data_IF_353459424423
#
_entry.id   IF_353459424423
#
_cell.length_a   1.000
_cell.length_b   1.000
_cell.length_c   1.000
_cell.angle_alpha   90.00
_cell.angle_beta   90.00
_cell.angle_gamma   90.00
#
_symmetry.space_group_name_H-M   'P 1'
#
loop_
_entity.id
_entity.type
_entity.pdbx_description
1 polymer ?
#
# COMPACT_ATOMS: atom_id res chain seq x y z
N UNK A 1 16.20 -13.75 -0.10
CA UNK A 1 17.73 -13.14 1.25
C UNK A 1 17.07 -11.84 1.37
N UNK A 2 16.28 -11.52 2.68
CA UNK A 2 15.80 -10.64 3.66
C UNK A 2 16.54 -9.90 4.32
N UNK A 3 17.48 -8.26 3.86
CA UNK A 3 18.09 -7.78 5.29
C UNK A 3 17.43 -6.79 5.76
N UNK A 4 17.56 -6.72 7.30
CA UNK A 4 16.87 -6.29 8.25
C UNK A 4 18.60 -5.01 8.76
N UNK A 5 18.03 -4.03 8.54
CA UNK A 5 18.97 -2.88 9.01
C UNK A 5 18.85 -2.54 10.76
N UNK A 6 19.64 -3.31 11.07
CA UNK A 6 20.15 -3.46 12.65
C UNK A 6 21.44 -2.69 12.90
N UNK A 7 21.79 -1.57 13.48
CA UNK A 7 22.93 -1.53 13.79
C UNK A 7 23.96 -2.08 13.81
N UNK A 8 25.33 -2.37 12.96
CA UNK A 8 26.26 -3.00 13.04
C UNK A 8 26.94 -2.74 11.79
N UNK A 9 28.05 -2.46 11.76
CA UNK A 9 29.25 -2.42 11.01
C UNK A 9 29.72 -3.61 10.38
N UNK A 10 29.24 -3.74 9.10
CA UNK A 10 30.00 -4.74 7.72
C UNK A 10 29.98 -3.82 6.47
N UNK A 11 31.59 -3.33 6.10
CA UNK A 11 31.37 -2.43 5.14
C UNK A 11 31.77 -3.65 3.56
N UNK A 12 30.65 -4.12 3.20
CA UNK A 12 30.12 -4.66 1.99
C UNK A 12 29.41 -3.47 0.99
N UNK A 13 30.09 -3.16 -0.05
CA UNK A 13 29.73 -2.25 -0.66
C UNK A 13 27.74 -2.11 -0.90
N UNK A 14 27.34 -1.40 -0.35
CA UNK A 14 25.75 -0.93 0.18
C UNK A 14 25.69 -0.39 -1.73
N UNK A 15 24.61 -1.26 -2.29
CA UNK A 15 24.41 -0.37 -3.44
C UNK A 15 23.17 0.87 -3.08
N UNK A 16 23.62 1.37 -2.83
CA UNK A 16 22.37 2.65 -2.59
C UNK A 16 21.45 2.58 -3.55
N UNK A 17 20.54 1.93 -2.88
CA UNK A 17 18.97 2.14 -3.23
C UNK A 17 18.36 2.95 -3.36
N UNK A 18 17.94 4.15 -4.33
CA UNK A 18 18.15 5.23 -4.22
C UNK A 18 16.07 5.08 -4.06
N UNK A 19 16.10 6.24 -3.25
CA UNK A 19 14.86 6.18 -2.63
C UNK A 19 14.36 7.53 -2.67
N UNK A 20 12.78 7.95 -2.71
CA UNK A 20 12.26 8.88 -2.32
C UNK A 20 11.65 9.10 -0.76
N UNK A 21 11.94 10.04 -0.11
CA UNK A 21 11.30 10.35 1.22
C UNK A 21 9.97 11.00 1.62
N UNK A 22 9.40 10.39 2.41
CA UNK A 22 7.94 10.83 2.75
C UNK A 22 7.93 12.45 3.39
N UNK A 23 7.83 13.63 3.38
CA UNK A 23 8.82 14.90 4.03
C UNK A 23 8.20 14.42 5.70
N UNK A 24 6.98 14.48 6.08
CA UNK A 24 6.39 14.32 7.30
C UNK A 24 7.05 13.16 8.29
N UNK A 25 7.08 12.20 8.18
CA UNK A 25 7.44 10.79 8.37
C UNK A 25 8.61 10.60 8.57
N UNK A 26 9.56 11.08 7.37
CA UNK A 26 11.14 10.74 7.14
C UNK A 26 10.96 8.87 6.41
N UNK A 27 9.71 8.48 6.01
CA UNK A 27 9.87 7.23 5.73
C UNK A 27 10.61 7.09 4.01
N UNK A 28 11.37 6.33 4.18
CA UNK A 28 11.52 6.34 2.78
C UNK A 28 11.17 4.72 2.00
N UNK A 29 10.93 5.21 0.40
CA UNK A 29 10.20 4.35 -0.24
C UNK A 29 11.22 4.14 -1.72
N UNK A 30 11.97 2.97 -1.99
CA UNK A 30 12.48 2.84 -3.35
C UNK A 30 11.51 3.55 -4.20
N UNK A 31 12.81 3.93 -5.50
CA UNK A 31 12.31 3.89 -6.61
C UNK A 31 11.88 3.24 -7.43
N UNK A 32 12.25 1.72 -7.54
CA UNK A 32 12.05 0.68 -8.02
C UNK A 32 12.16 -0.29 -7.54
N UNK A 33 11.09 -1.01 -7.46
CA UNK A 33 10.55 -2.40 -6.60
C UNK A 33 11.42 -3.89 -7.67
N UNK A 34 11.88 -4.94 -6.95
CA UNK A 34 12.41 -6.03 -7.28
C UNK A 34 11.58 -6.72 -8.81
N UNK A 35 10.50 -6.68 -9.23
CA UNK A 35 9.92 -6.62 -10.12
C UNK A 35 9.68 -5.71 -10.97
N UNK A 36 10.60 -4.44 -10.80
CA UNK A 36 10.37 -3.43 -12.11
C UNK A 36 9.21 -2.47 -11.80
N UNK A 37 8.63 -2.52 -11.19
CA UNK A 37 7.21 -1.59 -10.97
C UNK A 37 8.25 -0.03 -10.34
N UNK A 38 7.84 0.79 -11.12
CA UNK A 38 8.75 1.77 -10.32
C UNK A 38 7.53 2.86 -9.80
N UNK A 39 8.25 3.60 -8.63
CA UNK A 39 7.29 4.24 -7.62
C UNK A 39 6.43 5.72 -8.30
N UNK A 40 5.56 5.98 -8.25
CA UNK A 40 4.82 6.89 -8.82
C UNK A 40 3.95 8.07 -8.11
N UNK A 41 3.92 7.89 -6.65
CA UNK A 41 3.50 8.89 -5.76
C UNK A 41 4.09 8.07 -4.46
N UNK A 42 4.13 9.33 -3.55
CA UNK A 42 4.15 8.47 -2.09
C UNK A 42 3.08 9.53 -1.30
N UNK A 43 2.71 9.18 -0.21
CA UNK A 43 1.64 9.89 0.63
C UNK A 43 1.85 9.64 1.98
N UNK A 44 0.88 9.94 3.02
CA UNK A 44 0.49 9.91 4.27
C UNK A 44 -0.83 10.11 4.62
N UNK A 45 -1.55 8.66 5.12
CA UNK A 45 -2.57 8.49 5.88
C UNK A 45 -2.53 9.00 7.14
N UNK A 46 -3.36 10.25 7.51
CA UNK A 46 -4.25 10.99 8.60
C UNK A 46 -5.24 10.28 8.81
N UNK A 47 -5.20 10.24 10.20
CA UNK A 47 -6.69 10.01 10.97
C UNK A 47 -6.64 10.88 12.15
N UNK A 48 -7.71 12.19 12.23
CA UNK A 48 -8.40 12.91 12.84
C UNK A 48 -9.12 11.81 14.41
N UNK A 49 -8.75 12.19 15.07
CA UNK A 49 -9.23 11.59 16.35
C UNK A 49 -9.24 12.27 17.61
N UNK A 50 -10.56 13.35 18.44
CA UNK A 50 -10.58 13.73 19.31
C UNK A 50 -10.06 15.11 19.31
N UNK A 51 -10.15 15.79 17.98
CA UNK A 51 -9.01 17.00 17.57
C UNK A 51 -7.32 17.01 17.67
N UNK A 52 -7.23 15.53 17.54
CA UNK A 52 -5.83 15.12 17.11
C UNK A 52 -5.45 14.75 15.93
N UNK A 53 -4.69 15.12 15.09
CA UNK A 53 -4.14 14.18 13.88
C UNK A 53 -2.65 13.27 14.03
N UNK A 54 -3.23 12.02 14.20
CA UNK A 54 -2.28 11.17 13.88
C UNK A 54 -2.19 10.21 13.02
N UNK A 55 -0.84 10.38 12.70
CA UNK A 55 0.01 9.65 11.39
C UNK A 55 -0.30 8.39 11.40
N UNK A 56 -0.93 7.64 10.52
CA UNK A 56 -1.08 5.83 10.58
C UNK A 56 -0.20 4.98 10.01
N UNK A 57 0.17 5.80 8.57
CA UNK A 57 1.18 5.26 7.61
C UNK A 57 1.50 6.56 6.92
N UNK A 58 2.56 5.80 5.99
CA UNK A 58 3.40 6.56 4.94
C UNK A 58 3.21 5.40 3.87
N UNK A 59 2.60 5.82 2.50
CA UNK A 59 2.22 4.87 1.41
C UNK A 59 2.98 5.17 0.07
N UNK A 60 3.76 4.65 -0.77
CA UNK A 60 3.88 4.17 -1.72
C UNK A 60 2.91 3.56 -2.90
N UNK A 61 3.01 4.51 -3.93
CA UNK A 61 2.41 3.94 -5.14
C UNK A 61 3.12 3.42 -6.63
N UNK A 62 3.06 2.02 -6.91
CA UNK A 62 4.08 1.90 -7.80
C UNK A 62 3.31 0.99 -8.67
N UNK A 63 4.03 1.52 -10.39
CA UNK A 63 3.44 0.96 -11.48
C UNK A 63 4.51 0.42 -12.76
N UNK A 64 4.14 -0.61 -13.38
CA UNK A 64 5.08 -0.40 -14.46
C UNK A 64 4.62 0.79 -15.52
N UNK A 65 5.83 1.53 -15.97
CA UNK A 65 5.53 2.80 -16.31
C UNK A 65 4.66 2.71 -17.99
N UNK A 66 5.25 1.18 -19.10
CA UNK A 66 5.20 1.37 -19.88
C UNK A 66 3.51 1.32 -19.87
N UNK A 67 2.95 -0.06 -18.85
CA UNK A 67 1.58 -0.03 -19.13
C UNK A 67 0.83 0.91 -18.59
N UNK A 68 1.05 1.85 -17.60
CA UNK A 68 0.61 2.73 -16.90
C UNK A 68 0.54 4.18 -18.42
N UNK A 69 1.43 4.32 -18.83
CA UNK A 69 1.31 5.18 -20.13
C UNK A 69 0.38 4.70 -21.19
N UNK A 70 0.36 3.21 -21.56
CA UNK A 70 -0.35 2.60 -22.27
C UNK A 70 -1.98 2.61 -21.86
N UNK A 71 -2.61 2.74 -20.93
CA UNK A 71 -3.55 2.93 -19.94
C UNK A 71 -4.24 4.98 -20.32
N UNK A 72 -3.18 5.43 -20.19
CA UNK A 72 -3.58 7.10 -20.33
C UNK A 72 -2.85 7.62 -21.25
N UNK A 73 -3.65 6.88 -22.31
CA UNK A 73 -3.14 7.12 -24.16
C UNK A 73 -3.97 8.24 -24.49
N UNK A 74 -4.39 8.86 -23.73
CA UNK A 74 -5.81 10.43 -24.14
C UNK A 74 -5.49 11.45 -22.89
N UNK A 75 -5.83 12.53 -22.72
CA UNK A 75 -6.01 13.20 -21.49
C UNK A 75 -7.58 13.34 -21.11
N UNK A 76 -8.14 12.88 -20.40
CA UNK A 76 -9.21 12.89 -19.21
C UNK A 76 -9.23 13.55 -18.65
N UNK A 77 -10.68 13.75 -18.08
CA UNK A 77 -10.91 14.30 -16.74
C UNK A 77 -10.29 13.40 -15.46
N UNK A 78 -9.30 14.17 -14.26
CA UNK A 78 -8.72 13.48 -13.86
C UNK A 78 -9.35 12.21 -13.21
N UNK A 79 -11.02 12.55 -12.89
CA UNK A 79 -11.38 11.14 -12.20
C UNK A 79 -11.39 9.78 -12.44
N UNK A 80 -12.03 9.95 -14.24
CA UNK A 80 -11.78 9.15 -15.54
C UNK A 80 -10.57 8.69 -15.44
N UNK A 81 -9.58 9.39 -15.10
CA UNK A 81 -8.26 9.16 -15.14
C UNK A 81 -7.43 7.43 -14.23
N UNK A 82 -8.35 8.03 -13.04
CA UNK A 82 -7.85 7.19 -11.72
C UNK A 82 -8.88 5.89 -11.91
N UNK A 83 -9.80 6.03 -12.80
CA UNK A 83 -11.06 5.29 -12.91
C UNK A 83 -10.01 3.86 -14.17
N UNK A 84 -10.22 4.25 -15.10
CA UNK A 84 -9.26 3.71 -15.77
C UNK A 84 -7.84 2.91 -15.37
N UNK A 85 -7.26 3.68 -15.13
CA UNK A 85 -6.13 2.82 -14.23
C UNK A 85 -6.39 1.58 -13.70
N UNK A 86 -7.26 1.72 -12.25
CA UNK A 86 -7.56 1.00 -11.44
C UNK A 86 -8.69 -0.06 -12.42
N UNK A 87 -9.27 -0.24 -13.52
CA UNK A 87 -9.86 -1.01 -14.46
C UNK A 87 -9.54 -2.04 -15.13
N UNK A 88 -7.87 -1.22 -15.53
CA UNK A 88 -7.40 -1.88 -16.46
C UNK A 88 -6.58 -3.27 -15.95
N UNK A 89 -6.55 -3.20 -14.51
CA UNK A 89 -5.25 -4.37 -14.36
C UNK A 89 -4.14 -4.19 -14.62
N UNK A 90 -3.19 -3.00 -14.76
CA UNK A 90 -2.29 -2.56 -14.99
C UNK A 90 -0.87 -3.50 -14.03
N UNK A 91 -1.32 -3.59 -13.04
CA UNK A 91 -0.44 -3.71 -11.86
C UNK A 91 0.08 -2.80 -11.13
N UNK A 92 -0.75 -2.71 -9.82
CA UNK A 92 -0.53 -1.44 -8.99
C UNK A 92 -0.11 -2.18 -8.01
N UNK A 93 0.97 -1.91 -7.45
CA UNK A 93 1.45 -2.18 -6.28
C UNK A 93 1.34 -0.93 -4.87
N UNK A 94 1.01 -1.05 -3.94
CA UNK A 94 0.44 -0.38 -2.48
C UNK A 94 1.42 -0.94 -1.93
N UNK A 95 2.62 0.11 -1.54
CA UNK A 95 3.17 -0.48 0.05
C UNK A 95 2.89 0.57 1.36
N UNK A 96 2.77 0.29 2.22
CA UNK A 96 2.16 0.71 3.43
C UNK A 96 3.21 0.76 4.38
N UNK A 97 3.98 1.68 5.06
CA UNK A 97 4.83 1.28 6.04
C UNK A 97 4.14 2.58 7.36
N UNK A 98 3.90 1.25 7.98
CA UNK A 98 3.18 1.66 9.66
C UNK A 98 4.07 2.60 10.19
N UNK A 99 3.38 3.79 10.66
CA UNK A 99 4.29 5.23 11.45
C UNK A 99 3.37 5.40 13.31
N UNK A 100 2.46 4.75 12.97
CA UNK A 100 1.49 4.77 14.19
C UNK A 100 1.79 3.68 15.37
N UNK A 101 2.35 3.80 16.28
CA UNK A 101 2.57 2.46 17.15
C UNK A 101 2.05 1.91 18.06
N UNK A 102 0.83 2.23 17.83
CA UNK A 102 -0.26 1.17 19.04
C UNK A 102 -1.15 0.84 17.81
N UNK A 103 -1.15 0.45 16.53
CA UNK A 103 -1.80 -0.10 15.80
C UNK A 103 -1.70 -1.76 16.29
N UNK A 104 -2.85 -2.13 16.13
CA UNK A 104 -3.40 -3.88 16.49
C UNK A 104 -3.68 -4.12 15.18
N UNK A 105 -3.64 -5.34 14.64
CA UNK A 105 -4.12 -6.56 12.98
C UNK A 105 -5.50 -5.95 13.64
N UNK A 106 -6.48 -6.41 14.79
CA UNK A 106 -7.99 -6.34 15.28
C UNK A 106 -8.49 -4.94 14.50
N UNK A 107 -7.40 -3.67 14.92
CA UNK A 107 -7.48 -2.66 13.86
C UNK A 107 -7.66 -2.31 12.86
N UNK A 108 -6.65 -3.13 12.01
CA UNK A 108 -6.53 -2.66 10.93
C UNK A 108 -7.37 -4.02 10.06
N UNK A 109 -7.72 -4.98 10.42
CA UNK A 109 -8.89 -5.25 9.59
C UNK A 109 -10.19 -5.20 9.69
N UNK A 110 -10.50 -4.84 11.17
CA UNK A 110 -11.76 -3.62 10.77
C UNK A 110 -11.44 -2.19 10.32
N UNK A 111 -10.45 -1.61 9.91
CA UNK A 111 -10.35 -0.02 9.21
C UNK A 111 -10.70 -0.97 7.64
N UNK A 112 -9.94 -1.79 7.35
CA UNK A 112 -9.63 -2.62 5.93
C UNK A 112 -11.23 -3.20 5.42
N UNK A 113 -11.81 -3.92 6.54
CA UNK A 113 -13.08 -4.36 6.20
C UNK A 113 -14.32 -3.31 6.18
N UNK A 114 -14.20 -2.35 7.16
CA UNK A 114 -15.39 -1.10 6.93
C UNK A 114 -15.28 -0.07 5.18
N UNK A 115 -13.78 -0.07 5.06
CA UNK A 115 -13.11 0.75 3.82
C UNK A 115 -13.68 0.23 2.57
N UNK A 116 -13.26 -1.39 2.20
CA UNK A 116 -13.85 -2.22 1.58
C UNK A 116 -15.02 -2.89 1.70
N UNK A 117 -15.74 -2.71 2.56
CA UNK A 117 -17.41 -3.20 2.83
C UNK A 117 -17.61 -1.96 2.03
N UNK A 118 -17.22 -0.63 2.07
CA UNK A 118 -17.89 0.62 2.42
C UNK A 118 -18.11 0.68 0.13
N UNK A 119 -16.58 0.69 -0.11
CA UNK A 119 -16.29 0.66 -1.59
C UNK A 119 -17.17 -0.62 -2.30
N UNK A 120 -16.94 -1.89 -2.11
CA UNK A 120 -18.18 -2.55 -2.41
C UNK A 120 -19.22 -2.37 -2.72
N UNK A 121 -19.97 -1.83 -1.96
CA UNK A 121 -21.53 -1.36 -1.87
C UNK A 121 -21.46 0.30 -2.72
N UNK A 122 -20.89 0.76 -3.38
CA UNK A 122 -20.69 1.74 -3.82
C UNK A 122 -20.89 1.04 -5.78
N UNK A 123 -19.86 -0.64 -6.09
CA UNK A 123 -20.08 -0.88 -7.11
C UNK A 123 -21.66 -1.48 -7.36
N UNK A 124 -22.49 -2.10 -6.79
CA UNK A 124 -23.45 -2.40 -6.90
C UNK A 124 -24.34 -2.86 -5.83
N UNK A 125 -25.76 -3.53 -5.57
CA UNK A 125 -26.16 -3.88 -4.37
C UNK A 125 -25.96 -5.51 -4.50
N UNK A 126 -25.17 -5.98 -4.26
CA UNK A 126 -24.39 -7.42 -4.09
C UNK A 126 -24.14 -7.63 -2.46
N UNK A 127 -24.46 -7.95 -2.13
CA UNK A 127 -24.27 -8.20 -0.73
C UNK A 127 -23.03 -9.58 -0.80
N UNK A 128 -21.60 -8.71 -0.68
CA UNK A 128 -20.17 -9.85 -0.53
C UNK A 128 -20.02 -9.41 0.94
N UNK A 129 -20.19 -10.09 1.67
CA UNK A 129 -19.93 -9.80 3.09
C UNK A 129 -18.78 -10.97 3.15
N UNK A 130 -18.95 -11.84 2.66
CA UNK A 130 -17.89 -13.12 2.62
C UNK A 130 -16.46 -12.72 1.66
N UNK A 131 -16.39 -11.84 0.83
CA UNK A 131 -15.12 -10.92 0.18
C UNK A 131 -14.75 -10.22 1.12
N UNK A 132 -15.17 -9.32 2.10
CA UNK A 132 -14.66 -8.81 2.78
C UNK A 132 -14.20 -9.50 4.22
N UNK A 133 -14.28 -10.51 4.24
CA UNK A 133 -13.85 -11.91 5.44
C UNK A 133 -12.56 -12.09 5.01
N UNK A 134 -12.41 -12.76 3.65
CA UNK A 134 -11.32 -13.45 2.92
C UNK A 134 -9.86 -12.07 2.94
N UNK A 135 -10.75 -11.11 2.89
CA UNK A 135 -8.61 -9.89 2.87
C UNK A 135 -8.37 -9.81 4.28
N UNK A 136 -7.09 -10.06 4.41
CA UNK A 136 -6.95 -10.36 5.73
C UNK A 136 -7.41 -11.20 6.95
N UNK A 137 -7.97 -12.15 6.61
CA UNK A 137 -8.65 -13.38 7.31
C UNK A 137 -8.17 -13.77 7.81
N UNK A 138 -7.04 -14.22 6.96
CA UNK A 138 -5.64 -15.62 7.65
C UNK A 138 -4.80 -14.61 8.24
N UNK A 139 -4.96 -13.38 8.50
CA UNK A 139 -3.56 -12.49 8.82
C UNK A 139 -4.35 -12.57 10.76
N UNK A 140 -3.20 -13.02 11.28
CA UNK A 140 -3.66 -13.62 13.22
C UNK A 140 -3.24 -12.65 13.54
N UNK A 141 -3.92 -12.57 15.04
CA UNK A 141 -3.56 -11.29 16.02
C UNK A 141 -2.22 -10.93 16.58
N UNK A 142 -1.32 -12.26 16.86
CA UNK A 142 0.18 -12.26 16.82
C UNK A 142 1.42 -11.69 15.79
N UNK A 143 0.74 -10.99 14.66
CA UNK A 143 1.26 -10.40 14.15
C UNK A 143 0.95 -8.51 14.39
N UNK A 144 2.75 -8.40 14.82
CA UNK A 144 2.83 -6.94 15.62
C UNK A 144 2.91 -5.63 14.54
N UNK A 145 2.20 -5.06 14.49
CA UNK A 145 2.50 -3.85 13.59
C UNK A 145 2.90 -2.86 14.45
N UNK A 146 4.71 -2.99 14.70
CA UNK A 146 5.29 -2.25 15.10
C UNK A 146 5.64 -0.87 14.00
N UNK A 147 6.03 0.37 14.56
CA UNK A 147 6.28 1.27 13.59
C UNK A 147 7.57 0.88 12.48
N UNK A 148 7.47 1.14 11.32
CA UNK A 148 8.64 0.46 10.26
C UNK A 148 7.85 -0.74 9.39
N UNK A 149 6.62 -1.08 10.43
CA UNK A 149 6.27 -2.54 9.56
C UNK A 149 5.82 -2.46 8.36
N UNK A 150 5.77 -3.00 7.33
CA UNK A 150 5.60 -2.55 5.97
C UNK A 150 4.15 -3.92 5.67
N UNK A 151 3.34 -3.23 5.00
CA UNK A 151 1.91 -3.81 4.08
C UNK A 151 1.91 -3.67 2.64
N UNK A 152 2.23 -5.05 2.03
CA UNK A 152 2.42 -4.58 0.63
C UNK A 152 1.07 -5.20 -0.27
N UNK A 153 0.29 -4.33 -0.85
CA UNK A 153 -0.65 -4.95 -1.50
C UNK A 153 -0.80 -4.64 -2.89
N UNK A 154 -0.65 -5.14 -3.42
CA UNK A 154 -0.33 -5.80 -4.54
C UNK A 154 -1.86 -6.61 -6.10
N UNK A 155 -2.59 -5.72 -7.01
CA UNK A 155 -3.25 -5.71 -7.94
C UNK A 155 -2.69 -6.23 -8.96
N UNK A 156 -2.70 -7.91 -9.06
CA UNK A 156 -1.70 -8.67 -10.22
C UNK A 156 -3.05 -8.46 -11.52
N UNK A 157 -2.16 -8.77 -12.77
CA UNK A 157 -3.41 -9.21 -13.47
C UNK A 157 -4.11 -9.99 -13.70
N UNK A 158 -5.57 -9.99 -14.16
CA UNK A 158 -6.73 -10.71 -14.21
C UNK A 158 -7.38 -10.44 -12.84
N UNK A 159 -7.06 -9.32 -12.04
CA UNK A 159 -8.00 -8.88 -10.87
C UNK A 159 -7.65 -9.85 -9.92
N UNK A 160 -6.74 -10.35 -8.99
CA UNK A 160 -5.87 -11.34 -7.95
C UNK A 160 -5.50 -10.66 -7.61
N UNK A 161 -5.53 -10.16 -5.95
CA UNK A 161 -5.07 -9.40 -4.67
C UNK A 161 -4.50 -10.38 -4.00
N UNK A 162 -2.71 -9.99 -4.03
CA UNK A 162 -2.37 -10.23 -3.23
C UNK A 162 -1.73 -9.43 -2.10
N UNK A 163 -1.39 -9.95 -0.84
CA UNK A 163 -1.40 -9.08 0.25
C UNK A 163 0.28 -9.87 0.79
N UNK A 164 1.23 -9.10 1.06
CA UNK A 164 2.39 -9.72 1.99
C UNK A 164 2.29 -8.62 3.50
N UNK A 165 2.61 -9.63 4.44
CA UNK A 165 2.61 -8.88 5.47
C UNK A 165 4.11 -8.95 6.22
N UNK A 166 4.44 -8.22 7.09
CA UNK A 166 5.31 -8.15 7.83
C UNK A 166 6.26 -9.30 8.28
#
# INVERSE_FOLDING_TARGET
MLYFRGQGQDEGLIKEIPVEIEPITGVSFPIKLTDGKELKAIGLRKKHVFGLSLKIYSFGIYADNQKLMGVLKSPKAMKEMYEMVVDSGVGITVRMVIVFGHLTMSMVRKYFNEGLGAAIRKLGPGKNNDLTKRILGEATDDIKLTPGSEIEITCLPGYVLETKEP
#
